data_IF_419548558997
#
_entry.id   IF_419548558997
#
_cell.length_a   1.000
_cell.length_b   1.000
_cell.length_c   1.000
_cell.angle_alpha   90.00
_cell.angle_beta   90.00
_cell.angle_gamma   90.00
#
_symmetry.space_group_name_H-M   'P 1'
#
loop_
_entity.id
_entity.type
_entity.pdbx_description
1 polymer ?
#
# COMPACT_ATOMS: atom_id res chain seq x y z
N UNK A 1 17.03 -0.21 2.51
CA UNK A 1 15.49 -0.67 2.50
C UNK A 1 15.13 0.23 3.12
N UNK A 2 13.75 0.99 2.82
CA UNK A 2 12.84 1.69 3.34
C UNK A 2 11.58 0.59 3.37
N UNK A 3 11.07 1.09 4.67
CA UNK A 3 9.68 0.47 5.22
C UNK A 3 8.65 1.73 5.42
N UNK A 4 7.35 1.75 4.53
CA UNK A 4 6.44 2.63 4.58
C UNK A 4 5.35 1.90 5.24
N UNK A 5 4.72 2.31 6.38
CA UNK A 5 3.70 2.12 6.46
C UNK A 5 2.12 2.85 6.46
N UNK A 6 0.83 2.39 6.50
CA UNK A 6 -0.13 3.16 6.06
C UNK A 6 -1.32 2.54 6.39
N UNK A 7 -2.65 3.34 6.36
CA UNK A 7 -3.93 2.79 6.58
C UNK A 7 -4.41 2.75 5.16
N UNK A 8 -5.29 1.84 4.62
CA UNK A 8 -6.42 1.99 4.18
C UNK A 8 -7.75 1.22 5.07
N UNK A 9 -8.40 2.23 4.92
CA UNK A 9 -9.43 2.24 5.78
C UNK A 9 -10.53 1.33 5.15
N UNK A 10 -10.69 1.59 3.65
CA UNK A 10 -11.78 0.99 3.30
C UNK A 10 -11.19 -0.84 2.54
N UNK A 11 -10.44 -0.69 3.33
CA UNK A 11 -9.83 -2.49 2.94
C UNK A 11 -10.66 -3.19 4.07
N UNK A 12 -11.70 -4.11 3.28
CA UNK A 12 -12.40 -5.00 3.85
C UNK A 12 -12.57 -6.35 3.16
N UNK A 13 -12.19 -7.05 2.24
CA UNK A 13 -12.35 -8.00 2.07
C UNK A 13 -10.63 -8.68 1.45
N UNK A 14 -10.57 -9.79 0.96
CA UNK A 14 -9.28 -10.24 0.35
C UNK A 14 -9.15 -9.87 -1.12
N UNK A 15 -10.12 -9.36 -1.76
CA UNK A 15 -9.85 -8.76 -3.04
C UNK A 15 -9.79 -7.68 -2.77
N UNK A 16 -9.53 -6.89 -1.64
CA UNK A 16 -9.08 -5.05 -1.44
C UNK A 16 -7.53 -5.51 -1.50
N UNK A 17 -7.25 -6.72 -0.72
CA UNK A 17 -5.84 -6.78 -0.31
C UNK A 17 -5.22 -7.14 -1.38
N UNK A 18 -5.65 -8.01 -2.50
CA UNK A 18 -5.50 -8.08 -4.17
C UNK A 18 -4.77 -7.07 -4.58
N UNK A 19 -5.40 -6.44 -4.56
CA UNK A 19 -5.91 -4.85 -5.64
C UNK A 19 -4.79 -4.13 -4.62
N UNK A 20 -4.74 -3.70 -3.76
CA UNK A 20 -3.62 -3.17 -3.37
C UNK A 20 -2.57 -2.92 -3.26
N UNK A 21 -1.81 -4.43 -3.20
CA UNK A 21 -0.78 -5.37 -3.87
C UNK A 21 -0.05 -5.10 -5.35
N UNK A 22 -0.92 -5.24 -5.41
CA UNK A 22 -0.89 -5.36 -7.17
C UNK A 22 -0.43 -3.98 -7.78
N UNK A 23 -1.16 -3.05 -6.99
CA UNK A 23 -0.73 -1.76 -7.56
C UNK A 23 0.42 -1.09 -6.59
N UNK A 24 0.59 -1.50 -5.68
CA UNK A 24 2.08 -1.49 -5.16
C UNK A 24 2.94 -1.84 -5.51
N UNK A 25 2.87 -3.15 -6.00
CA UNK A 25 4.02 -3.73 -6.61
C UNK A 25 4.32 -3.15 -8.21
N UNK A 26 3.67 -1.77 -8.03
CA UNK A 26 3.51 -1.50 -9.39
C UNK A 26 4.16 -0.25 -9.43
N UNK A 27 5.03 -0.10 -8.27
CA UNK A 27 5.89 1.33 -7.84
C UNK A 27 7.72 0.51 -8.32
N UNK A 28 8.06 1.37 -8.55
CA UNK A 28 9.63 1.35 -8.94
C UNK A 28 10.16 0.82 -7.55
N UNK A 29 11.35 -0.05 -7.63
CA UNK A 29 11.87 -0.32 -6.76
C UNK A 29 11.13 -0.87 -4.94
N UNK A 30 9.68 -1.41 -5.62
CA UNK A 30 9.14 -1.90 -4.08
C UNK A 30 9.76 -3.12 -4.27
N UNK A 31 9.82 -3.99 -2.97
CA UNK A 31 10.45 -5.10 -3.11
C UNK A 31 9.59 -6.08 -2.47
N UNK A 32 8.62 -5.55 -1.32
CA UNK A 32 7.65 -6.68 -0.32
C UNK A 32 6.27 -5.65 -0.03
N UNK A 33 5.17 -6.17 0.05
CA UNK A 33 4.08 -5.99 0.19
C UNK A 33 3.85 -6.71 1.41
N UNK A 34 3.25 -5.77 2.87
CA UNK A 34 2.29 -6.81 3.65
C UNK A 34 1.31 -5.71 3.84
N UNK A 35 0.03 -6.47 4.17
CA UNK A 35 -1.43 -5.90 4.15
C UNK A 35 -1.78 -6.72 5.73
N UNK A 36 -2.44 -6.01 6.32
CA UNK A 36 -3.19 -6.18 7.45
C UNK A 36 -4.92 -6.20 8.00
N UNK A 37 -5.60 -7.25 7.25
CA UNK A 37 -7.19 -6.31 7.19
C UNK A 37 -7.74 -6.72 8.43
N UNK A 38 -7.01 -7.13 9.38
CA UNK A 38 -7.82 -7.27 10.92
C UNK A 38 -7.52 -5.36 11.29
N UNK A 39 -6.28 -4.98 11.39
CA UNK A 39 -5.74 -3.74 11.36
C UNK A 39 -6.06 -2.23 10.27
N UNK A 40 -6.23 -3.04 9.18
CA UNK A 40 -6.35 -2.15 8.17
C UNK A 40 -4.73 -1.46 7.55
N UNK A 41 -3.96 -1.90 8.29
CA UNK A 41 -2.72 -1.65 7.92
C UNK A 41 -1.74 -1.97 6.95
N UNK A 42 -0.58 -1.15 5.93
CA UNK A 42 -0.45 -1.76 5.02
C UNK A 42 1.18 -1.32 4.76
N UNK A 43 2.09 -1.94 4.59
CA UNK A 43 3.33 -1.59 4.73
C UNK A 43 3.91 -2.24 3.97
N UNK A 44 5.20 -1.68 3.28
CA UNK A 44 6.03 -2.07 2.21
C UNK A 44 7.23 -1.87 2.15
N UNK A 45 8.20 -2.41 1.36
CA UNK A 45 9.68 -2.25 1.95
C UNK A 45 9.95 -2.01 0.21
N UNK A 46 11.06 -1.04 0.24
CA UNK A 46 11.93 -0.27 -1.28
C UNK A 46 13.26 -0.33 -1.22
N UNK A 47 13.36 -0.54 -2.13
CA UNK A 47 15.06 -0.07 -2.43
C UNK A 47 15.32 1.33 -2.37
N UNK A 48 14.51 2.29 -2.27
CA UNK A 48 14.48 3.87 -2.73
C UNK A 48 13.62 4.14 -2.14
N UNK A 49 13.44 5.59 -1.73
CA UNK A 49 12.50 6.36 -0.53
C UNK A 49 11.35 6.08 -1.44
N UNK A 50 9.77 6.37 -1.67
CA UNK A 50 8.72 5.94 -2.10
C UNK A 50 7.99 7.66 -1.92
N UNK A 51 7.83 8.89 -2.39
CA UNK A 51 7.00 9.64 -2.23
C UNK A 51 5.47 9.35 -1.60
N UNK A 52 4.98 9.98 -0.61
CA UNK A 52 3.32 10.10 0.03
C UNK A 52 2.74 9.97 -1.28
N UNK A 53 2.62 11.54 -2.23
CA UNK A 53 2.17 10.99 -3.48
C UNK A 53 2.06 9.37 -4.63
N UNK A 54 2.99 8.79 -4.04
CA UNK A 54 3.14 7.76 -5.39
C UNK A 54 2.38 6.86 -4.72
N UNK A 55 2.13 6.80 -3.18
CA UNK A 55 1.77 5.68 -2.68
C UNK A 55 0.03 5.87 -2.99
N UNK A 56 -0.08 7.44 -2.29
CA UNK A 56 -1.96 7.79 -2.42
C UNK A 56 -1.85 7.21 -3.91
N UNK A 57 -1.60 7.71 -4.79
CA UNK A 57 -1.70 7.74 -6.48
C UNK A 57 -1.85 5.94 -6.75
N UNK A 58 -1.45 4.97 -6.10
CA UNK A 58 -1.41 3.74 -6.25
C UNK A 58 -2.38 3.31 -5.80
N UNK A 59 -2.71 3.45 -4.29
CA UNK A 59 -3.68 3.57 -3.35
C UNK A 59 -5.45 3.95 -4.09
N UNK A 60 -5.12 4.85 -4.81
CA UNK A 60 -6.39 5.56 -5.54
C UNK A 60 -7.05 4.46 -6.98
N UNK A 61 -5.76 4.27 -7.47
CA UNK A 61 -6.19 3.47 -8.76
C UNK A 61 -6.67 1.71 -8.30
N UNK A 62 -6.25 1.39 -6.89
CA UNK A 62 -6.97 0.33 -6.61
C UNK A 62 -8.49 0.45 -6.47
N UNK A 63 -8.62 1.40 -5.97
CA UNK A 63 -10.09 2.17 -5.71
C UNK A 63 -10.22 2.18 -4.19
N UNK A 64 -8.98 2.61 -3.13
CA UNK A 64 -9.28 3.10 -1.87
C UNK A 64 -8.94 4.61 -1.52
N UNK A 65 -8.93 4.63 -0.49
CA UNK A 65 -7.63 6.10 0.16
C UNK A 65 -7.11 5.32 1.02
N UNK A 66 -5.61 5.76 1.00
CA UNK A 66 -4.90 6.03 1.96
C UNK A 66 -4.59 6.84 2.81
N UNK A 67 -4.30 6.24 4.21
CA UNK A 67 -4.35 7.43 5.13
C UNK A 67 -2.86 7.29 5.95
N UNK A 68 -2.65 8.42 6.32
CA UNK A 68 -1.33 7.78 7.30
C UNK A 68 -1.49 7.51 8.24
N UNK A 69 -0.69 6.88 8.92
CA UNK A 69 -0.75 6.08 10.39
C UNK A 69 0.17 7.03 11.14
#
# INVERSE_FOLDING_TARGET
MTTTTFLVPGMTCGHCQGAVTDELFKINGVTAVDVDLDTKKVSFESDVAVEWQIIVDAIDEAGFEAVKS
#
